data_IF_866001459742
#
_entry.id   IF_866001459742
#
_cell.length_a   1.000
_cell.length_b   1.000
_cell.length_c   1.000
_cell.angle_alpha   90.00
_cell.angle_beta   90.00
_cell.angle_gamma   90.00
#
_symmetry.space_group_name_H-M   'P 1'
#
loop_
_entity.id
_entity.type
_entity.pdbx_description
1 polymer ?
#
# COMPACT_ATOMS: atom_id res chain seq x y z
N UNK A 1 -71.06 -84.14 -14.97
CA UNK A 1 -71.99 -83.68 -15.62
C UNK A 1 -71.20 -83.10 -16.67
N UNK A 2 -70.75 -84.02 -17.76
CA UNK A 2 -69.83 -83.37 -19.51
C UNK A 2 -69.75 -81.63 -18.94
N UNK A 3 -68.44 -81.49 -19.73
CA UNK A 3 -67.75 -81.84 -20.95
C UNK A 3 -66.49 -81.54 -21.19
N UNK A 4 -65.68 -82.13 -22.21
CA UNK A 4 -64.98 -82.28 -23.14
C UNK A 4 -64.65 -81.19 -23.75
N UNK A 5 -63.29 -80.74 -24.47
CA UNK A 5 -63.31 -79.96 -25.70
C UNK A 5 -62.01 -79.53 -25.85
N UNK A 6 -60.57 -80.64 -26.52
CA UNK A 6 -59.44 -80.43 -26.52
C UNK A 6 -59.13 -78.87 -27.54
N UNK A 7 -57.77 -79.18 -27.97
CA UNK A 7 -56.58 -77.64 -28.18
C UNK A 7 -57.11 -77.04 -29.45
N UNK A 8 -56.97 -76.16 -29.07
CA UNK A 8 -56.76 -74.69 -30.27
C UNK A 8 -55.39 -74.25 -30.48
N UNK A 9 -54.63 -74.36 -31.63
CA UNK A 9 -53.58 -73.71 -32.04
C UNK A 9 -53.46 -72.31 -32.19
N UNK A 10 -52.67 -71.83 -32.07
CA UNK A 10 -52.69 -70.26 -31.58
C UNK A 10 -52.04 -69.13 -33.14
N UNK A 11 -52.37 -68.74 -33.51
CA UNK A 11 -51.37 -68.11 -34.66
C UNK A 11 -49.61 -67.06 -33.67
N UNK A 12 -48.82 -67.23 -34.62
CA UNK A 12 -47.69 -66.76 -34.51
C UNK A 12 -47.99 -65.01 -34.10
N UNK A 13 -47.72 -64.65 -32.77
CA UNK A 13 -47.38 -62.98 -32.41
C UNK A 13 -46.50 -62.70 -33.29
N UNK A 14 -46.47 -61.32 -34.05
CA UNK A 14 -45.50 -60.65 -34.43
C UNK A 14 -44.11 -60.16 -33.23
N UNK A 15 -43.07 -60.30 -33.75
CA UNK A 15 -41.94 -59.77 -32.69
C UNK A 15 -42.29 -58.50 -32.60
N UNK A 16 -42.14 -58.08 -30.58
CA UNK A 16 -42.25 -56.42 -30.36
C UNK A 16 -41.27 -56.09 -30.37
N UNK A 17 -41.01 -54.91 -31.09
CA UNK A 17 -39.88 -54.54 -31.09
C UNK A 17 -39.77 -53.28 -29.81
N UNK A 18 -38.87 -53.86 -28.85
CA UNK A 18 -37.70 -53.69 -27.86
C UNK A 18 -38.49 -51.57 -28.25
N UNK A 19 -38.87 -50.95 -27.69
CA UNK A 19 -38.75 -49.57 -27.40
C UNK A 19 -37.67 -49.00 -26.13
N UNK A 20 -36.37 -48.81 -26.50
CA UNK A 20 -35.10 -48.45 -25.55
C UNK A 20 -35.92 -47.06 -24.98
N UNK A 21 -35.27 -46.83 -23.89
CA UNK A 21 -35.29 -45.72 -23.36
C UNK A 21 -35.25 -44.46 -24.71
N UNK A 22 -36.60 -43.74 -24.92
CA UNK A 22 -36.32 -42.19 -25.67
C UNK A 22 -35.24 -41.15 -24.59
N UNK A 23 -34.47 -40.92 -25.31
CA UNK A 23 -33.25 -39.92 -24.58
C UNK A 23 -33.49 -38.86 -24.94
N UNK A 24 -34.47 -38.06 -23.78
CA UNK A 24 -35.28 -36.85 -24.49
C UNK A 24 -34.36 -36.13 -24.41
N UNK A 25 -33.87 -34.77 -25.44
CA UNK A 25 -32.93 -34.01 -25.59
C UNK A 25 -32.25 -33.51 -24.26
N UNK A 26 -30.66 -33.38 -24.42
CA UNK A 26 -30.08 -33.30 -23.05
C UNK A 26 -30.46 -31.70 -23.68
N UNK A 27 -31.35 -31.10 -22.12
CA UNK A 27 -31.19 -29.42 -22.12
C UNK A 27 -29.93 -29.23 -21.81
N UNK A 28 -29.08 -28.36 -22.20
CA UNK A 28 -28.36 -27.56 -22.26
C UNK A 28 -28.40 -26.74 -21.31
N UNK A 29 -27.12 -26.81 -19.89
CA UNK A 29 -27.40 -25.98 -18.80
C UNK A 29 -26.82 -25.01 -19.51
N UNK A 30 -28.15 -23.84 -18.83
CA UNK A 30 -27.48 -22.54 -19.81
C UNK A 30 -26.52 -21.90 -18.40
N UNK A 31 -25.16 -21.35 -18.33
CA UNK A 31 -24.25 -20.78 -18.17
C UNK A 31 -24.52 -19.82 -17.78
N UNK A 32 -25.00 -19.29 -16.39
CA UNK A 32 -24.71 -17.78 -15.67
C UNK A 32 -23.62 -17.18 -15.57
N UNK A 33 -23.46 -17.03 -16.70
CA UNK A 33 -21.91 -16.00 -17.02
C UNK A 33 -21.82 -14.71 -15.89
N UNK A 34 -22.88 -14.26 -15.08
CA UNK A 34 -22.85 -12.97 -14.17
C UNK A 34 -22.91 -13.60 -12.92
N UNK A 35 -23.62 -14.74 -12.74
CA UNK A 35 -23.60 -14.89 -11.57
C UNK A 35 -21.58 -15.76 -11.27
N UNK A 36 -21.24 -16.55 -12.33
CA UNK A 36 -19.86 -16.62 -11.87
C UNK A 36 -18.87 -15.55 -11.96
N UNK A 37 -18.92 -14.53 -13.04
CA UNK A 37 -18.16 -13.33 -12.98
C UNK A 37 -18.21 -12.82 -11.16
N UNK A 38 -19.51 -12.56 -10.65
CA UNK A 38 -19.75 -11.97 -9.51
C UNK A 38 -18.75 -12.95 -8.33
N UNK A 39 -19.25 -14.08 -8.16
CA UNK A 39 -18.32 -14.90 -7.39
C UNK A 39 -16.66 -14.78 -7.47
N UNK A 40 -16.33 -15.06 -8.71
CA UNK A 40 -15.16 -14.77 -9.00
C UNK A 40 -14.77 -13.67 -8.39
N UNK A 41 -15.15 -12.40 -8.72
CA UNK A 41 -14.89 -11.23 -8.00
C UNK A 41 -14.92 -11.22 -6.57
N UNK A 42 -15.39 -11.74 -6.20
CA UNK A 42 -16.33 -11.93 -4.94
C UNK A 42 -14.48 -12.62 -4.05
N UNK A 43 -14.32 -13.57 -4.71
CA UNK A 43 -13.25 -14.33 -4.04
C UNK A 43 -11.84 -13.76 -4.27
N UNK A 44 -11.72 -13.04 -5.13
CA UNK A 44 -10.59 -12.13 -5.66
C UNK A 44 -10.65 -11.26 -4.17
N UNK A 45 -11.23 -10.27 -4.38
CA UNK A 45 -11.43 -9.19 -3.45
C UNK A 45 -11.04 -9.90 -1.72
N UNK A 46 -11.63 -11.27 -1.35
CA UNK A 46 -11.44 -11.99 -0.40
C UNK A 46 -10.04 -12.11 -0.21
N UNK A 47 -9.50 -12.70 -1.18
CA UNK A 47 -8.05 -12.94 -0.87
C UNK A 47 -7.20 -11.31 -0.69
N UNK A 48 -7.52 -10.41 -1.84
CA UNK A 48 -6.93 -8.94 -1.95
C UNK A 48 -7.08 -9.01 -0.56
N UNK A 49 -8.12 -8.66 0.28
CA UNK A 49 -8.58 -8.40 1.98
C UNK A 49 -7.55 -9.13 2.73
N UNK A 50 -7.41 -10.48 2.86
CA UNK A 50 -6.69 -11.20 3.67
C UNK A 50 -4.82 -11.19 3.29
N UNK A 51 -4.78 -11.04 1.94
CA UNK A 51 -3.43 -10.30 1.84
C UNK A 51 -2.95 -8.95 2.76
N UNK A 52 -3.70 -7.85 2.56
CA UNK A 52 -3.96 -6.69 3.20
C UNK A 52 -3.54 -6.91 4.43
N UNK A 53 -4.70 -7.57 5.06
CA UNK A 53 -4.63 -7.84 6.76
C UNK A 53 -3.28 -8.59 7.12
N UNK A 54 -2.97 -9.24 6.21
CA UNK A 54 -1.57 -10.30 6.80
C UNK A 54 -0.37 -9.43 6.61
N UNK A 55 -0.44 -8.26 5.65
CA UNK A 55 0.60 -7.59 5.53
C UNK A 55 0.76 -6.28 6.87
N UNK A 56 -0.41 -6.03 7.19
CA UNK A 56 -0.24 -4.90 8.19
C UNK A 56 -0.40 -5.26 9.24
N UNK A 57 -0.89 -6.44 9.80
CA UNK A 57 -0.56 -7.32 10.60
C UNK A 57 1.39 -7.67 11.22
N UNK A 58 1.71 -8.13 9.80
CA UNK A 58 3.15 -8.27 10.27
C UNK A 58 3.92 -7.39 9.94
N UNK A 59 3.83 -5.80 9.09
CA UNK A 59 4.52 -4.88 9.21
C UNK A 59 4.11 -3.53 9.76
N UNK A 60 2.96 -3.43 10.35
CA UNK A 60 2.11 -2.40 10.65
C UNK A 60 1.33 -1.31 9.72
N UNK A 61 2.06 -1.30 8.35
CA UNK A 61 1.03 -1.50 7.03
C UNK A 61 1.85 -2.08 5.53
N UNK A 62 0.56 -1.56 4.69
CA UNK A 62 0.85 -2.34 3.51
C UNK A 62 1.08 -1.39 2.73
N UNK A 63 1.89 -1.70 0.71
CA UNK A 63 2.11 -0.43 0.16
C UNK A 63 1.00 -0.98 -0.98
N UNK A 64 0.43 -0.16 -1.44
CA UNK A 64 -0.58 -0.36 -2.49
C UNK A 64 0.01 0.46 -3.68
N UNK A 65 0.90 -0.57 -4.86
CA UNK A 65 1.01 0.29 -6.38
C UNK A 65 -0.49 0.76 -7.16
N UNK A 66 -0.10 1.68 -7.71
CA UNK A 66 -1.15 1.99 -8.62
C UNK A 66 -0.19 2.35 -10.13
N UNK A 67 -0.07 1.51 -11.47
CA UNK A 67 0.09 1.52 -12.67
C UNK A 67 0.31 2.70 -13.55
N UNK A 68 1.48 3.45 -13.59
CA UNK A 68 0.94 4.38 -14.93
C UNK A 68 0.37 4.39 -15.69
N UNK A 69 -0.87 5.33 -15.93
CA UNK A 69 -1.60 5.56 -17.37
C UNK A 69 -1.00 6.72 -18.15
N UNK A 70 -1.20 5.94 -19.85
CA UNK A 70 -0.46 7.32 -20.62
C UNK A 70 -0.53 8.86 -19.93
N UNK A 71 -1.72 9.33 -19.56
CA UNK A 71 -1.84 10.57 -19.29
C UNK A 71 -1.43 11.09 -17.60
N UNK A 72 -1.04 10.19 -16.94
CA UNK A 72 -1.08 10.14 -15.18
C UNK A 72 0.38 8.94 -15.15
N UNK A 73 1.02 9.69 -14.43
CA UNK A 73 2.10 8.99 -13.55
C UNK A 73 1.33 7.65 -12.52
N UNK A 74 2.48 7.05 -12.48
CA UNK A 74 1.93 5.71 -11.69
C UNK A 74 2.19 6.43 -10.03
N UNK A 75 1.24 5.66 -8.97
CA UNK A 75 2.20 6.44 -7.37
C UNK A 75 1.83 4.49 -6.60
N UNK A 76 2.49 5.24 -5.43
CA UNK A 76 2.48 4.22 -4.50
C UNK A 76 1.78 4.84 -3.06
N UNK A 77 1.36 3.96 -2.03
CA UNK A 77 0.65 4.93 -1.04
C UNK A 77 0.22 3.72 -0.20
N UNK A 78 0.44 3.93 1.49
CA UNK A 78 0.01 3.14 2.71
C UNK A 78 -1.01 2.94 2.73
N UNK A 79 -1.31 1.52 3.10
CA UNK A 79 -2.34 1.25 3.96
C UNK A 79 -2.01 0.75 5.26
N UNK A 80 -2.48 1.38 6.13
CA UNK A 80 -2.36 1.26 7.67
C UNK A 80 -2.02 1.99 8.73
N UNK A 81 -1.25 3.55 8.33
CA UNK A 81 -0.63 4.28 9.24
C UNK A 81 -1.56 4.50 9.62
N UNK A 82 -3.49 4.95 9.37
CA UNK A 82 -4.09 5.10 10.12
C UNK A 82 -4.26 5.00 11.60
N UNK A 83 -4.01 3.59 11.79
CA UNK A 83 -3.72 2.84 13.09
C UNK A 83 -3.20 3.20 13.98
N UNK A 84 -2.13 4.02 13.45
CA UNK A 84 -0.84 4.69 14.42
C UNK A 84 -1.32 6.51 14.49
N UNK A 85 -2.34 6.22 15.40
CA UNK A 85 -3.25 7.76 16.23
C UNK A 85 -3.87 8.59 15.03
N UNK A 86 -4.87 7.98 13.93
CA UNK A 86 -5.24 8.78 12.83
C UNK A 86 -4.26 9.18 12.07
N UNK A 87 -3.05 8.94 12.15
CA UNK A 87 -1.70 9.28 10.94
C UNK A 87 -2.36 9.69 9.91
N UNK A 88 -2.14 10.25 9.04
CA UNK A 88 -2.15 10.54 7.79
C UNK A 88 -1.38 9.69 6.98
N UNK A 89 -2.76 9.05 6.13
CA UNK A 89 -1.05 7.68 4.65
C UNK A 89 -0.61 8.23 4.31
N UNK A 90 0.41 7.93 3.56
CA UNK A 90 1.25 8.96 2.61
C UNK A 90 1.12 8.24 1.44
N UNK A 91 1.05 9.26 -0.03
CA UNK A 91 1.40 8.71 -1.13
C UNK A 91 2.43 9.40 -1.64
N UNK A 92 2.89 9.04 -2.59
CA UNK A 92 4.17 9.37 -3.11
C UNK A 92 3.79 9.00 -5.00
N UNK A 93 4.02 9.71 -5.64
CA UNK A 93 3.95 9.96 -7.56
C UNK A 93 4.84 10.13 -8.42
N UNK A 94 5.00 9.20 -9.12
CA UNK A 94 5.54 9.69 -10.39
C UNK A 94 7.13 8.67 -9.86
N UNK A 95 7.45 8.05 -8.92
CA UNK A 95 8.66 7.46 -8.63
C UNK A 95 8.29 6.03 -9.04
N UNK A 96 9.75 5.35 -9.51
CA UNK A 96 10.07 4.28 -9.50
C UNK A 96 9.40 3.09 -8.04
N UNK A 97 8.83 2.21 -8.56
CA UNK A 97 8.02 1.53 -7.45
C UNK A 97 8.79 1.01 -5.94
N UNK A 98 10.07 0.46 -6.44
CA UNK A 98 10.99 0.52 -5.59
C UNK A 98 11.71 1.61 -4.55
N UNK A 99 11.74 2.72 -5.19
CA UNK A 99 12.35 4.21 -4.87
C UNK A 99 11.28 4.50 -3.89
N UNK A 100 10.01 4.23 -4.53
CA UNK A 100 8.61 4.95 -3.81
C UNK A 100 8.76 4.17 -2.51
N UNK A 101 8.61 3.30 -1.96
CA UNK A 101 9.05 1.68 -1.50
C UNK A 101 9.72 2.09 -0.15
N UNK A 102 11.15 2.47 -0.60
CA UNK A 102 11.55 2.58 -0.03
C UNK A 102 11.62 3.96 0.75
N UNK A 103 11.29 4.79 0.25
CA UNK A 103 11.10 6.20 1.19
C UNK A 103 9.75 6.34 2.15
N UNK A 104 8.75 5.46 1.71
CA UNK A 104 7.56 5.55 2.33
C UNK A 104 7.54 4.24 3.41
N UNK A 105 8.24 3.63 3.48
CA UNK A 105 8.72 2.14 4.36
C UNK A 105 9.33 3.30 5.80
N UNK A 106 10.69 3.95 5.58
CA UNK A 106 11.76 4.56 5.71
C UNK A 106 10.87 6.29 6.43
N UNK A 107 9.74 6.92 6.18
CA UNK A 107 8.87 7.52 6.44
C UNK A 107 8.04 7.02 7.46
N UNK A 108 7.45 5.38 7.33
CA UNK A 108 6.73 4.56 8.04
C UNK A 108 7.40 4.25 9.54
N UNK A 109 8.54 3.96 9.38
CA UNK A 109 9.26 3.22 10.66
C UNK A 109 9.87 4.78 11.26
N UNK A 110 9.47 6.07 10.99
CA UNK A 110 9.86 7.13 12.20
C UNK A 110 7.84 7.08 12.63
N UNK A 111 7.19 6.91 12.05
CA UNK A 111 5.69 6.79 12.56
C UNK A 111 5.79 5.88 13.39
N UNK A 112 6.16 4.71 13.07
CA UNK A 112 6.28 3.66 14.15
C UNK A 112 6.80 4.17 15.71
N UNK A 113 7.97 4.88 15.46
CA UNK A 113 9.03 5.47 16.57
C UNK A 113 8.09 6.17 17.27
N UNK A 114 6.71 7.13 16.88
CA UNK A 114 6.22 7.88 17.66
C UNK A 114 6.18 9.20 17.16
N UNK A 115 7.18 9.63 15.69
CA UNK A 115 7.20 10.78 15.08
C UNK A 115 5.17 11.12 14.26
N UNK A 116 4.78 12.33 14.20
CA UNK A 116 3.71 12.59 14.03
C UNK A 116 4.20 13.71 12.71
N UNK A 117 3.91 13.24 11.57
CA UNK A 117 4.15 14.01 9.92
C UNK A 117 3.32 14.63 9.70
N UNK A 118 3.68 16.10 9.80
CA UNK A 118 2.62 16.94 8.91
C UNK A 118 2.92 17.61 7.75
N UNK A 119 1.45 18.15 7.82
CA UNK A 119 1.72 19.28 5.90
C UNK A 119 2.47 20.31 6.31
N UNK A 120 2.84 20.32 5.11
CA UNK A 120 3.70 21.89 4.71
C UNK A 120 5.07 21.38 5.58
N UNK A 121 5.79 20.50 5.91
CA UNK A 121 7.07 20.22 6.51
C UNK A 121 8.10 19.50 5.35
N UNK A 122 8.95 20.57 5.42
CA UNK A 122 10.44 19.58 4.99
C UNK A 122 10.96 19.01 5.52
N UNK A 123 11.92 17.60 4.84
CA UNK A 123 12.97 17.01 5.14
C UNK A 123 14.36 17.22 4.68
N UNK A 124 14.71 17.76 5.18
CA UNK A 124 16.37 17.96 4.58
C UNK A 124 16.98 16.54 5.11
N UNK A 125 17.79 16.53 4.05
CA UNK A 125 18.80 15.42 4.22
C UNK A 125 18.50 13.94 4.40
N UNK A 126 17.15 13.78 4.01
CA UNK A 126 16.59 12.12 3.83
C UNK A 126 17.34 11.31 3.22
N UNK A 127 17.21 10.06 3.85
CA UNK A 127 18.31 8.87 3.56
C UNK A 127 17.74 8.66 1.45
N UNK A 128 18.80 9.18 0.52
CA UNK A 128 18.35 8.97 -0.71
C UNK A 128 18.37 10.36 -1.34
N UNK A 129 17.57 11.49 -0.72
CA UNK A 129 16.87 12.25 -1.08
C UNK A 129 17.38 13.29 -0.78
N UNK A 130 17.94 14.54 -1.04
CA UNK A 130 18.83 15.62 -0.72
C UNK A 130 17.18 16.64 0.10
N UNK A 131 16.60 16.68 -0.35
CA UNK A 131 15.26 17.35 0.04
C UNK A 131 14.12 16.60 -0.21
N UNK A 132 13.09 16.39 1.20
CA UNK A 132 11.54 15.94 0.60
C UNK A 132 10.41 16.86 1.13
N UNK A 133 9.11 17.15 0.64
CA UNK A 133 8.33 18.05 1.12
C UNK A 133 7.00 17.63 1.65
N UNK A 134 6.26 17.63 2.44
CA UNK A 134 4.99 16.77 2.52
C UNK A 134 3.80 17.96 2.84
N UNK A 135 2.69 17.59 2.20
CA UNK A 135 1.97 18.39 1.47
C UNK A 135 0.41 17.62 1.82
N UNK A 136 -0.77 18.27 2.42
CA UNK A 136 -2.03 17.78 2.64
C UNK A 136 -2.73 17.29 1.00
N UNK A 137 -3.65 16.34 0.98
CA UNK A 137 -4.27 15.68 -0.23
C UNK A 137 -5.77 16.21 0.18
N UNK A 138 -6.52 16.60 -1.08
CA UNK A 138 -7.67 17.40 -0.66
C UNK A 138 -8.69 16.10 -0.62
N UNK A 139 -9.57 16.03 0.07
CA UNK A 139 -10.58 15.13 0.27
C UNK A 139 -10.86 14.02 -0.97
N UNK A 140 -11.24 14.88 -2.22
CA UNK A 140 -11.31 14.63 -3.06
C UNK A 140 -10.23 13.64 -3.69
N UNK A 141 -9.02 13.86 -3.89
CA UNK A 141 -8.08 12.84 -3.91
C UNK A 141 -8.05 11.84 -3.17
N UNK A 142 -7.90 11.98 -1.64
CA UNK A 142 -8.05 11.04 -0.39
C UNK A 142 -9.16 10.11 -1.37
N UNK A 143 -10.18 10.22 -2.00
CA UNK A 143 -11.53 9.18 -2.22
C UNK A 143 -11.19 9.02 -3.13
N UNK A 144 -10.40 9.01 -4.40
CA UNK A 144 -10.17 8.36 -5.64
C UNK A 144 -8.98 7.63 -5.35
N UNK A 145 -7.85 8.11 -4.95
CA UNK A 145 -6.44 7.73 -5.04
C UNK A 145 -6.11 6.67 -4.00
N UNK A 146 -6.81 6.55 -2.85
CA UNK A 146 -6.82 5.76 -1.58
C UNK A 146 -7.51 5.02 -1.48
N UNK A 147 -8.42 3.77 -2.20
CA UNK A 147 -9.39 3.11 -2.11
C UNK A 147 -9.55 1.98 -1.60
N UNK A 148 -7.97 1.45 -1.01
CA UNK A 148 -8.15 0.41 -0.01
C UNK A 148 -7.79 0.69 1.36
N UNK A 149 -7.15 2.03 1.95
CA UNK A 149 -7.43 3.02 3.18
C UNK A 149 -8.36 2.75 3.46
N UNK A 150 -9.26 3.64 2.28
CA UNK A 150 -10.58 4.21 2.68
C UNK A 150 -11.67 2.79 3.15
N UNK A 151 -11.81 1.77 2.35
CA UNK A 151 -12.63 0.60 2.56
C UNK A 151 -12.06 0.09 4.09
N UNK A 152 -10.89 0.28 4.89
CA UNK A 152 -10.80 0.05 5.82
C UNK A 152 -10.97 0.62 6.91
N UNK A 153 -11.07 1.91 6.90
CA UNK A 153 -10.70 3.20 8.04
C UNK A 153 -11.54 3.92 7.46
N UNK A 154 -11.97 3.99 6.93
CA UNK A 154 -13.48 5.14 6.21
C UNK A 154 -14.75 4.66 7.21
N UNK A 155 -15.08 5.76 8.14
CA UNK A 155 -16.95 5.06 8.53
C UNK A 155 -17.81 5.07 7.87
N UNK A 156 -18.62 4.72 7.62
CA UNK A 156 -20.15 4.87 6.70
C UNK A 156 -20.42 6.16 5.98
N UNK A 157 -20.26 7.18 7.13
CA UNK A 157 -20.72 8.16 7.02
C UNK A 157 -19.94 9.10 7.00
N UNK A 158 -18.26 8.82 6.86
CA UNK A 158 -17.33 10.33 7.43
C UNK A 158 -16.62 10.54 6.29
N UNK A 159 -15.45 11.27 6.37
CA UNK A 159 -15.01 11.79 5.65
C UNK A 159 -13.73 10.43 5.12
N UNK A 160 -13.26 10.34 3.43
CA UNK A 160 -12.46 9.72 3.59
C UNK A 160 -10.66 9.89 4.68
N UNK A 161 -10.20 8.64 4.38
CA UNK A 161 -9.02 9.19 5.36
C UNK A 161 -8.08 9.90 4.66
N UNK A 162 -7.54 10.67 5.89
CA UNK A 162 -6.78 11.77 5.68
C UNK A 162 -5.20 11.20 4.77
N UNK A 163 -4.91 11.98 4.43
CA UNK A 163 -3.35 11.81 3.22
C UNK A 163 -2.62 13.05 3.56
N UNK A 164 -1.09 12.51 3.35
CA UNK A 164 0.24 13.24 3.11
C UNK A 164 0.47 12.80 1.83
N UNK A 165 0.75 14.24 0.72
CA UNK A 165 1.43 13.78 -0.27
C UNK A 165 3.14 13.86 -0.22
N UNK A 166 3.95 12.83 -0.28
CA UNK A 166 5.09 12.82 -0.22
C UNK A 166 5.88 13.48 -1.26
N UNK A 167 6.29 14.57 -1.62
CA UNK A 167 7.16 15.54 -2.70
C UNK A 167 8.52 15.24 -2.63
N UNK A 168 8.89 15.06 -3.62
CA UNK A 168 10.61 14.45 -4.36
C UNK A 168 11.09 15.67 -4.88
N UNK A 169 12.47 15.93 -4.55
CA UNK A 169 13.05 17.03 -5.12
C UNK A 169 13.93 16.31 -6.72
N UNK A 170 14.80 17.11 -7.36
CA UNK A 170 15.50 16.75 -8.69
C UNK A 170 16.44 16.14 -7.80
N UNK A 171 17.44 15.67 -9.06
CA UNK A 171 19.10 15.59 -8.18
C UNK A 171 19.35 16.77 -8.00
N UNK A 172 19.02 18.09 -8.16
CA UNK A 172 19.78 19.28 -7.21
C UNK A 172 19.21 19.65 -6.35
N UNK A 173 18.14 19.21 -5.81
CA UNK A 173 17.63 19.30 -4.56
C UNK A 173 16.23 20.43 -4.81
N UNK A 174 15.79 20.58 -5.96
CA UNK A 174 14.85 21.52 -6.30
C UNK A 174 13.61 20.76 -6.10
N UNK A 175 12.42 21.32 -5.70
CA UNK A 175 10.78 20.86 -5.56
C UNK A 175 10.22 21.52 -6.46
N UNK A 176 9.10 20.74 -7.27
CA UNK A 176 8.22 20.81 -8.77
C UNK A 176 8.16 22.04 -8.54
N UNK A 177 7.80 23.02 -7.62
CA UNK A 177 7.14 24.75 -7.33
C UNK A 177 8.67 25.51 -7.59
N UNK A 178 9.82 25.08 -7.49
CA UNK A 178 10.72 26.17 -7.07
C UNK A 178 11.79 26.57 -8.47
N UNK A 179 12.41 27.56 -8.66
CA UNK A 179 13.38 28.02 -10.12
C UNK A 179 14.12 26.81 -10.37
N UNK A 180 14.21 26.06 -11.19
CA UNK A 180 15.48 25.47 -11.16
C UNK A 180 14.93 23.78 -11.72
N UNK A 181 13.54 23.68 -10.79
CA UNK A 181 13.19 21.85 -11.45
C UNK A 181 13.31 21.35 -12.65
N UNK A 182 13.96 20.37 -12.92
CA UNK A 182 14.76 20.03 -13.65
C UNK A 182 13.88 19.15 -14.66
N UNK A 183 12.74 18.66 -14.02
CA UNK A 183 12.15 17.76 -14.87
C UNK A 183 11.04 17.69 -15.14
N UNK A 184 9.83 17.28 -16.12
CA UNK A 184 8.57 17.74 -16.59
C UNK A 184 7.47 17.87 -14.91
N UNK A 185 6.68 18.81 -15.56
CA UNK A 185 5.54 19.31 -14.36
C UNK A 185 4.57 18.04 -13.75
N UNK A 186 4.99 17.43 -15.03
CA UNK A 186 3.93 16.05 -15.42
C UNK A 186 4.24 14.66 -14.68
N UNK A 187 5.78 15.03 -14.12
CA UNK A 187 6.68 13.66 -13.75
C UNK A 187 5.60 13.31 -11.94
N UNK A 188 5.82 14.58 -11.50
CA UNK A 188 4.95 14.77 -10.10
C UNK A 188 3.66 15.77 -9.75
N UNK A 189 2.52 15.08 -10.19
CA UNK A 189 1.56 16.07 -10.24
C UNK A 189 0.80 16.57 -8.39
N UNK A 190 1.32 18.09 -7.99
CA UNK A 190 1.13 17.92 -6.47
C UNK A 190 -0.27 17.59 -6.45
N UNK A 191 -0.64 17.27 -5.91
CA UNK A 191 -2.53 17.17 -5.68
C UNK A 191 -2.99 18.10 -4.95
N UNK A 192 -2.69 18.63 -3.82
CA UNK A 192 -2.96 20.37 -3.88
C UNK A 192 -1.64 21.08 -3.06
N UNK A 193 -1.75 22.34 -3.99
CA UNK A 193 -1.61 23.56 -3.99
C UNK A 193 -1.60 24.40 -2.74
N UNK A 194 -0.72 24.64 -1.56
CA UNK A 194 -1.17 25.47 -0.55
C UNK A 194 -1.45 27.17 -1.46
N UNK A 195 -2.44 28.22 -1.03
CA UNK A 195 -2.74 29.09 -1.09
C UNK A 195 -1.46 30.04 -0.77
N UNK A 196 -0.91 29.71 0.34
CA UNK A 196 0.70 30.75 0.67
C UNK A 196 1.87 29.99 0.70
N UNK A 197 3.26 30.76 0.53
CA UNK A 197 4.24 30.12 0.39
C UNK A 197 4.70 29.06 1.39
N UNK A 198 5.37 28.16 0.86
CA UNK A 198 6.07 27.02 1.95
C UNK A 198 7.24 27.76 3.07
N UNK A 199 6.85 27.05 4.44
CA UNK A 199 8.44 27.92 5.00
C UNK A 199 9.88 27.17 4.48
N UNK A 200 10.55 27.96 4.69
CA UNK A 200 11.58 27.80 4.87
C UNK A 200 12.48 26.86 5.47
N UNK A 201 13.39 25.19 4.78
CA UNK A 201 13.41 24.10 6.09
C UNK A 201 13.79 24.55 7.44
N UNK A 202 14.37 26.03 7.09
CA UNK A 202 15.41 26.41 8.49
C UNK A 202 14.66 26.76 9.72
N UNK A 203 13.22 27.23 9.85
CA UNK A 203 11.99 27.60 10.34
C UNK A 203 11.50 26.41 11.23
N UNK A 204 11.76 25.47 11.24
CA UNK A 204 11.34 24.52 11.80
C UNK A 204 12.53 23.89 13.31
N UNK A 205 12.18 24.86 14.09
CA UNK A 205 13.23 24.36 15.63
C UNK A 205 13.31 22.91 15.95
N UNK A 206 12.71 22.32 15.63
CA UNK A 206 12.11 21.01 15.66
C UNK A 206 11.93 20.16 14.30
N UNK A 207 13.23 19.80 13.79
CA UNK A 207 13.21 19.24 12.59
C UNK A 207 13.56 17.61 13.30
N UNK A 208 12.45 16.82 13.25
CA UNK A 208 12.76 15.07 13.96
C UNK A 208 13.40 14.30 12.94
N UNK A 209 13.92 15.58 11.94
CA UNK A 209 14.56 14.49 10.59
C UNK A 209 16.37 14.62 11.07
N UNK A 210 16.68 15.97 11.74
CA UNK A 210 18.03 16.06 11.82
C UNK A 210 18.64 14.69 12.56
N UNK A 211 19.15 13.83 11.63
CA UNK A 211 19.91 12.66 12.28
C UNK A 211 21.34 13.16 13.27
N UNK A 212 20.77 12.81 14.93
CA UNK A 212 22.01 13.68 16.14
C UNK A 212 23.49 12.69 15.04
N UNK A 213 24.17 13.80 14.37
CA UNK A 213 25.41 12.70 14.65
C UNK A 213 26.61 13.11 15.86
N UNK A 214 26.06 13.25 16.88
CA UNK A 214 26.55 13.30 17.86
C UNK A 214 26.58 12.01 18.60
N UNK A 215 27.63 10.79 18.15
CA UNK A 215 28.10 9.94 19.12
C UNK A 215 29.40 10.06 18.89
N UNK A 216 30.03 10.36 18.90
CA UNK A 216 31.66 10.71 18.77
C UNK A 216 32.01 10.98 20.04
N UNK A 217 32.10 9.85 20.97
CA UNK A 217 32.88 9.56 22.37
C UNK A 217 34.34 9.67 21.68
N UNK A 218 34.44 10.74 22.41
CA UNK A 218 35.68 11.39 22.41
C UNK A 218 36.04 11.96 24.05
N UNK A 219 36.44 11.04 25.16
CA UNK A 219 36.82 11.23 26.50
C UNK A 219 37.97 11.01 25.98
N UNK A 220 38.91 12.36 25.72
CA UNK A 220 40.11 12.71 26.27
C UNK A 220 40.25 13.02 27.34
N UNK A 221 40.24 13.02 28.85
CA UNK A 221 40.37 13.51 29.81
C UNK A 221 41.80 13.65 29.92
N UNK A 222 42.66 15.37 30.22
CA UNK A 222 44.04 15.10 29.94
C UNK A 222 43.91 15.93 31.54
N UNK A 223 44.60 14.58 32.70
CA UNK A 223 45.18 14.73 33.63
C UNK A 223 46.53 14.04 33.81
N UNK A 224 47.39 15.19 34.06
CA UNK A 224 49.12 14.83 34.07
C UNK A 224 49.31 15.69 35.66
N UNK A 225 50.38 15.34 35.84
CA UNK A 225 50.47 13.70 37.01
C UNK A 225 50.90 13.94 38.03
N UNK A 226 51.23 13.07 39.15
CA UNK A 226 52.21 13.13 39.92
C UNK A 226 52.60 11.43 40.29
N UNK A 227 53.54 11.42 41.37
CA UNK A 227 53.97 10.34 42.26
C UNK A 227 54.46 8.59 41.54
N UNK A 228 55.62 9.19 40.98
CA UNK A 228 56.66 7.49 40.58
C UNK A 228 57.51 7.01 41.99
N UNK A 229 57.79 6.22 42.36
CA UNK A 229 58.11 5.67 43.44
C UNK A 229 59.28 5.59 42.73
N UNK A 230 60.59 6.11 44.14
CA UNK A 230 61.95 5.73 43.85
C UNK A 230 62.68 4.22 44.22
N UNK A 231 63.69 4.14 43.11
CA UNK A 231 63.96 2.44 43.76
C UNK A 231 65.47 2.88 44.38
N UNK A 232 65.18 1.83 45.73
CA UNK A 232 65.95 1.51 46.48
C UNK A 232 67.23 1.11 46.15
N UNK A 233 68.83 1.07 46.32
CA UNK A 233 69.81 0.39 45.87
C UNK A 233 69.89 -0.91 47.20
N UNK A 234 70.21 -1.86 47.01
CA UNK A 234 70.81 -2.87 47.43
C UNK A 234 72.12 -3.07 46.91
N UNK A 235 73.04 -3.47 48.01
CA UNK A 235 74.35 -3.74 48.55
C UNK A 235 74.22 -5.60 48.17
#
# INVERSE_FOLDING_TARGET
>A
MTSNRGPRTRPPQPHRATTGPTRGPAAGRLLDTTHVLDNLCDQFQRRYDTLLDTTIARHGWALQGVDSEPAAPGYLYTVGLHAFDHHPELVVIGLRVHAAATLLNTLGDQIRAGHRLATRHQCADFPGWPRLALLDVDPGNCAALLPAANRRYQTPDGPPVDALQVIWCDPLGHLPWEPGWALPHTAQPVLHFPHDDFPDPGDHTDDPFTLDEDTHDSGLDQDEPDDAPTPHPLD
#
